data_IF_307157006173
#
_entry.id   IF_307157006173
#
_cell.length_a   1.000
_cell.length_b   1.000
_cell.length_c   1.000
_cell.angle_alpha   90.00
_cell.angle_beta   90.00
_cell.angle_gamma   90.00
#
_symmetry.space_group_name_H-M   'P 1'
#
loop_
_entity.id
_entity.type
_entity.pdbx_description
1 polymer ?
#
# COMPACT_ATOMS: atom_id res chain seq x y z
N UNK A 1 -38.72 -21.21 25.33
CA UNK A 1 -38.71 -20.91 23.70
C UNK A 1 -37.34 -20.67 23.62
N UNK A 2 -36.70 -22.01 22.86
CA UNK A 2 -35.41 -21.39 22.71
C UNK A 2 -34.86 -21.27 21.05
N UNK A 3 -34.69 -20.02 21.19
CA UNK A 3 -33.88 -19.27 19.87
C UNK A 3 -32.65 -19.73 19.36
N UNK A 4 -32.52 -20.22 18.52
CA UNK A 4 -31.01 -20.56 18.18
C UNK A 4 -30.08 -19.32 18.07
N UNK A 5 -28.86 -19.99 18.74
CA UNK A 5 -27.52 -19.16 18.31
C UNK A 5 -26.93 -20.27 16.80
N UNK A 6 -27.45 -19.38 15.85
CA UNK A 6 -26.83 -20.74 15.05
C UNK A 6 -26.33 -19.57 14.14
N UNK A 7 -24.67 -19.75 13.66
CA UNK A 7 -24.55 -19.18 12.84
C UNK A 7 -23.75 -17.81 11.68
N UNK A 8 -23.05 -17.24 13.00
CA UNK A 8 -21.55 -16.62 12.89
C UNK A 8 -20.90 -17.57 12.30
N UNK A 9 -20.61 -18.19 11.13
CA UNK A 9 -19.38 -18.98 10.00
C UNK A 9 -18.80 -18.10 10.26
N UNK A 10 -17.19 -18.38 11.34
CA UNK A 10 -15.95 -17.86 11.24
C UNK A 10 -15.69 -17.72 9.74
N UNK A 11 -15.96 -16.15 9.07
CA UNK A 11 -15.38 -16.05 8.06
C UNK A 11 -13.70 -16.45 7.87
N UNK A 12 -13.47 -17.30 7.43
CA UNK A 12 -11.62 -17.27 6.91
C UNK A 12 -11.39 -16.24 6.59
N UNK A 13 -10.60 -15.60 7.66
CA UNK A 13 -10.03 -14.30 6.73
C UNK A 13 -8.83 -14.90 5.64
N UNK A 14 -8.84 -14.61 4.46
CA UNK A 14 -7.40 -14.90 3.63
C UNK A 14 -7.28 -13.56 3.29
N UNK A 15 -5.77 -13.81 2.68
CA UNK A 15 -5.02 -12.90 2.57
C UNK A 15 -4.99 -13.70 0.12
N UNK A 16 -5.70 -12.47 -0.35
CA UNK A 16 -6.12 -12.41 -2.05
C UNK A 16 -4.37 -11.67 -2.50
N UNK A 17 -3.26 -13.30 -3.37
CA UNK A 17 -2.05 -12.80 -3.59
C UNK A 17 -2.39 -12.68 -5.66
N UNK A 18 -1.66 -12.58 -5.68
CA UNK A 18 -1.48 -12.34 -7.45
C UNK A 18 -1.98 -14.14 -7.67
N UNK A 19 -1.41 -15.09 -7.27
CA UNK A 19 -1.46 -16.69 -7.27
C UNK A 19 -2.78 -17.29 -6.57
N UNK A 20 -3.28 -16.72 -5.93
CA UNK A 20 -4.62 -16.46 -5.26
C UNK A 20 -4.66 -16.60 -3.95
N UNK A 21 -5.70 -17.17 -3.08
CA UNK A 21 -6.08 -16.77 -1.76
C UNK A 21 -4.77 -17.41 -0.81
N UNK A 22 -3.86 -17.01 0.51
CA UNK A 22 -3.53 -17.55 1.31
C UNK A 22 -3.99 -17.51 2.49
N UNK A 23 -3.72 -17.94 3.40
CA UNK A 23 -3.65 -18.02 5.21
C UNK A 23 -2.99 -16.73 5.41
N UNK A 24 -3.25 -16.10 6.27
CA UNK A 24 -2.80 -14.79 6.96
C UNK A 24 -1.16 -15.39 7.85
N UNK A 25 -0.75 -16.50 8.12
CA UNK A 25 0.06 -16.93 8.62
C UNK A 25 1.20 -17.00 7.74
N UNK A 26 0.54 -17.16 6.19
CA UNK A 26 1.65 -17.81 5.38
C UNK A 26 2.33 -16.36 4.64
N UNK A 27 1.95 -15.06 5.12
CA UNK A 27 2.09 -14.35 4.53
C UNK A 27 4.02 -14.07 4.94
N UNK A 28 4.55 -14.28 6.47
CA UNK A 28 5.45 -14.04 6.74
C UNK A 28 6.08 -12.13 6.51
N UNK A 29 7.75 -11.95 6.65
CA UNK A 29 7.68 -11.12 6.92
C UNK A 29 7.50 -9.62 5.44
N UNK A 30 6.39 -8.85 5.41
CA UNK A 30 6.12 -8.06 4.06
C UNK A 30 6.67 -6.90 3.85
N UNK A 31 6.97 -6.39 2.71
CA UNK A 31 6.82 -4.96 2.48
C UNK A 31 5.13 -4.34 1.77
N UNK A 32 5.23 -3.66 2.17
CA UNK A 32 3.63 -3.01 2.80
C UNK A 32 3.10 -2.05 1.49
N UNK A 33 4.15 -1.46 1.10
CA UNK A 33 4.41 -0.77 -0.17
C UNK A 33 5.75 -0.72 -1.03
N UNK A 34 5.11 -1.50 -2.28
CA UNK A 34 6.00 -1.17 -3.32
C UNK A 34 5.19 -0.79 -4.86
N UNK A 35 6.23 -0.94 -5.75
CA UNK A 35 5.76 -0.95 -7.58
C UNK A 35 6.69 -1.31 -8.03
N UNK A 36 6.31 -2.77 -8.81
CA UNK A 36 6.98 -3.86 -9.71
C UNK A 36 6.98 -3.23 -10.89
N UNK A 37 5.83 -2.44 -11.70
CA UNK A 37 5.39 -1.94 -12.78
C UNK A 37 4.94 -0.96 -12.42
N UNK A 38 5.37 0.38 -13.01
CA UNK A 38 4.68 1.64 -12.84
C UNK A 38 4.97 2.79 -14.20
N UNK A 39 4.45 3.40 -14.24
CA UNK A 39 4.14 4.61 -15.35
C UNK A 39 2.85 5.70 -15.23
N UNK A 40 3.78 6.80 -14.78
CA UNK A 40 2.94 7.90 -14.82
C UNK A 40 3.75 9.52 -15.84
N UNK A 41 2.30 10.40 -16.19
CA UNK A 41 2.99 11.33 -17.25
C UNK A 41 3.32 12.37 -16.16
N UNK A 42 3.63 12.43 -14.40
CA UNK A 42 4.40 12.92 -14.07
C UNK A 42 6.05 12.95 -13.52
N UNK A 43 6.18 11.55 -14.59
CA UNK A 43 7.62 11.16 -14.01
C UNK A 43 7.88 10.24 -15.43
N UNK A 44 8.26 11.12 -16.52
CA UNK A 44 8.76 10.86 -17.94
C UNK A 44 10.14 10.65 -17.93
N UNK A 45 10.35 9.22 -18.70
CA UNK A 45 11.18 8.43 -18.92
C UNK A 45 12.05 7.85 -17.05
N UNK A 46 11.12 7.83 -16.43
CA UNK A 46 11.35 7.07 -14.64
C UNK A 46 10.39 5.82 -14.85
N UNK A 47 9.53 5.47 -15.99
CA UNK A 47 8.70 4.45 -16.05
C UNK A 47 9.68 3.14 -16.00
N UNK A 48 9.15 1.81 -15.54
CA UNK A 48 9.43 0.61 -15.36
C UNK A 48 8.53 -0.31 -15.91
N UNK A 49 9.08 -1.43 -16.96
CA UNK A 49 7.72 -2.52 -17.30
C UNK A 49 7.98 -3.57 -18.20
N UNK A 50 9.36 -3.97 -17.57
CA UNK A 50 10.37 -4.77 -18.08
C UNK A 50 10.09 -6.23 -17.30
N UNK A 51 9.82 -7.12 -17.33
CA UNK A 51 9.92 -8.19 -16.36
C UNK A 51 10.73 -8.64 -16.08
N UNK A 52 11.36 -9.19 -16.91
CA UNK A 52 12.89 -9.58 -17.28
C UNK A 52 13.83 -8.94 -15.44
N UNK A 53 13.80 -7.26 -15.74
CA UNK A 53 14.44 -6.90 -15.03
C UNK A 53 13.91 -6.58 -13.50
N UNK A 54 12.57 -6.68 -13.49
CA UNK A 54 11.77 -6.39 -12.49
C UNK A 54 11.78 -7.80 -11.72
N UNK A 55 11.77 -9.39 -12.66
CA UNK A 55 12.61 -10.59 -11.64
C UNK A 55 13.77 -9.88 -10.79
N UNK A 56 14.46 -9.52 -11.47
CA UNK A 56 15.77 -9.34 -10.88
C UNK A 56 15.51 -8.37 -9.28
N UNK A 57 14.84 -7.45 -9.89
CA UNK A 57 14.86 -6.50 -8.36
C UNK A 57 14.12 -7.37 -7.41
N UNK A 58 12.58 -7.53 -8.01
CA UNK A 58 12.15 -8.94 -6.70
C UNK A 58 12.64 -9.68 -6.25
N UNK A 59 13.61 -10.76 -6.62
CA UNK A 59 14.99 -11.04 -6.10
C UNK A 59 15.65 -11.13 -4.76
N UNK A 60 16.38 -9.61 -5.40
CA UNK A 60 16.94 -9.32 -4.31
C UNK A 60 16.12 -9.22 -3.07
N UNK A 61 14.82 -8.78 -3.10
CA UNK A 61 13.79 -8.22 -1.83
C UNK A 61 13.42 -9.77 -1.07
N UNK A 62 13.39 -10.76 -1.83
CA UNK A 62 13.59 -11.94 -1.80
C UNK A 62 14.35 -12.52 -0.38
N UNK A 63 15.69 -12.67 -1.47
CA UNK A 63 17.07 -12.76 -0.90
C UNK A 63 17.05 -11.95 0.50
N UNK A 64 16.57 -10.77 0.52
CA UNK A 64 16.69 -9.91 1.99
C UNK A 64 15.97 -10.30 2.77
N UNK A 65 15.02 -11.51 2.65
CA UNK A 65 14.21 -12.13 3.57
C UNK A 65 12.84 -11.44 3.33
N UNK A 66 12.37 -10.87 2.37
CA UNK A 66 10.91 -10.54 2.53
C UNK A 66 10.27 -11.88 1.42
N UNK A 67 8.85 -12.15 2.19
CA UNK A 67 8.29 -13.16 1.93
C UNK A 67 6.96 -12.53 0.92
N UNK A 68 6.29 -11.40 1.75
CA UNK A 68 5.16 -10.81 0.75
C UNK A 68 5.41 -9.23 0.45
N UNK A 69 4.80 -8.87 -0.34
CA UNK A 69 5.05 -7.07 -0.79
C UNK A 69 3.43 -6.89 -1.31
N UNK A 70 3.29 -5.48 -1.36
CA UNK A 70 2.22 -5.01 -1.65
C UNK A 70 2.48 -4.17 -3.12
N UNK A 71 1.98 -4.73 -4.25
CA UNK A 71 2.15 -3.71 -5.45
C UNK A 71 1.24 -2.58 -5.17
N UNK A 72 1.00 -1.12 -4.93
CA UNK A 72 -0.05 -0.56 -4.74
C UNK A 72 -0.01 0.39 -6.34
N UNK A 73 0.48 -0.03 -7.62
CA UNK A 73 0.31 0.45 -8.41
C UNK A 73 -1.25 0.56 -9.45
N UNK A 74 -2.04 1.74 -9.51
CA UNK A 74 -3.29 1.81 -9.32
C UNK A 74 -3.75 1.97 -11.09
N UNK A 75 -4.91 1.81 -11.44
CA UNK A 75 -5.63 1.53 -12.96
C UNK A 75 -4.28 2.74 -13.69
N UNK A 76 -4.26 2.36 -14.77
CA UNK A 76 -4.04 3.50 -15.26
C UNK A 76 -2.23 3.84 -15.65
N UNK A 77 -1.65 3.50 -14.24
CA UNK A 77 -0.60 3.72 -14.11
C UNK A 77 0.51 2.55 -14.47
N UNK A 78 0.52 1.81 -15.19
CA UNK A 78 1.56 0.61 -15.34
C UNK A 78 1.30 -0.48 -15.13
N UNK A 79 -0.40 -0.56 -14.05
CA UNK A 79 -0.66 -2.02 -13.83
C UNK A 79 -0.18 -3.13 -14.68
N UNK A 80 0.34 -3.62 -14.25
CA UNK A 80 0.56 -5.53 -14.74
C UNK A 80 0.04 -6.50 -13.68
N UNK A 81 -0.98 -6.96 -14.16
CA UNK A 81 -1.66 -8.22 -13.02
C UNK A 81 -0.89 -9.76 -13.85
N UNK A 82 -0.61 -9.53 -14.80
CA UNK A 82 -0.06 -10.74 -15.61
C UNK A 82 1.26 -10.93 -15.18
N UNK A 83 2.02 -9.13 -15.70
CA UNK A 83 3.65 -9.19 -14.95
C UNK A 83 3.87 -9.41 -13.62
N UNK A 84 2.88 -9.03 -12.66
CA UNK A 84 3.09 -9.25 -11.06
C UNK A 84 2.77 -10.74 -11.23
N UNK A 85 1.97 -11.65 -11.90
CA UNK A 85 2.31 -13.19 -11.64
C UNK A 85 2.60 -13.91 -12.09
N UNK A 86 3.85 -13.29 -13.33
CA UNK A 86 5.22 -14.21 -13.76
C UNK A 86 6.33 -13.36 -12.52
N UNK A 87 6.20 -12.51 -12.22
CA UNK A 87 7.47 -11.86 -10.72
C UNK A 87 7.31 -12.88 -9.66
N UNK A 88 6.16 -13.04 -9.36
CA UNK A 88 5.61 -13.94 -8.28
C UNK A 88 6.25 -15.63 -8.44
N UNK A 89 5.92 -15.66 -9.20
CA UNK A 89 6.07 -17.26 -9.90
C UNK A 89 7.76 -17.83 -9.82
N UNK A 90 8.29 -16.36 -10.50
CA UNK A 90 9.95 -16.76 -11.11
C UNK A 90 10.59 -16.45 -9.67
N UNK A 91 10.24 -15.98 -8.51
CA UNK A 91 11.22 -15.26 -7.41
C UNK A 91 10.63 -16.11 -6.54
N UNK A 92 9.19 -16.62 -6.09
CA UNK A 92 8.14 -16.99 -4.83
C UNK A 92 7.63 -15.59 -3.94
N UNK A 93 7.88 -14.46 -4.61
CA UNK A 93 7.51 -14.07 -3.55
C UNK A 93 5.93 -13.46 -3.58
N UNK A 94 5.27 -13.47 -2.42
CA UNK A 94 3.39 -13.71 -2.39
C UNK A 94 3.78 -11.98 -2.54
N UNK A 95 2.71 -11.46 -3.84
CA UNK A 95 2.73 -10.09 -4.61
C UNK A 95 0.95 -10.28 -4.33
N UNK A 96 0.80 -9.20 -3.44
CA UNK A 96 -0.71 -8.82 -3.10
C UNK A 96 -0.91 -7.27 -3.73
N UNK A 97 -1.75 -7.64 -5.54
CA UNK A 97 -1.93 -6.37 -6.08
C UNK A 97 -2.92 -5.67 -5.42
N UNK A 98 -3.05 -4.12 -5.75
CA UNK A 98 -3.89 -3.61 -6.20
C UNK A 98 -4.75 -3.15 -7.76
N UNK A 99 -5.76 -2.53 -7.29
CA UNK A 99 -7.04 -1.88 -8.15
C UNK A 99 -6.79 -0.67 -7.53
N UNK A 100 -7.82 0.29 -8.11
CA UNK A 100 -7.97 2.06 -8.12
C UNK A 100 -7.60 2.77 -8.57
N UNK A 101 -7.51 4.09 -8.04
CA UNK A 101 -7.38 5.64 -9.17
C UNK A 101 -6.15 6.48 -8.27
N UNK A 102 -5.12 6.21 -8.45
CA UNK A 102 -4.19 7.50 -7.66
C UNK A 102 -4.88 9.03 -7.70
N UNK A 103 -4.28 9.45 -7.01
CA UNK A 103 -4.80 11.27 -7.03
C UNK A 103 -4.81 12.28 -8.14
N UNK A 104 -5.52 12.69 -8.47
CA UNK A 104 -6.23 13.48 -9.98
C UNK A 104 -4.50 13.70 -11.15
N UNK A 105 -3.62 14.34 -10.68
CA UNK A 105 -2.37 15.25 -10.91
C UNK A 105 -1.74 13.99 -12.51
N UNK A 106 -2.07 12.24 -11.62
CA UNK A 106 -1.01 11.58 -12.86
C UNK A 106 -2.11 10.73 -13.67
N UNK A 107 -3.19 11.90 -13.77
CA UNK A 107 -4.34 11.04 -14.92
C UNK A 107 -4.60 12.59 -16.07
N UNK A 108 -4.57 12.52 -17.08
CA UNK A 108 -4.41 13.84 -18.16
C UNK A 108 -5.65 14.16 -18.56
N UNK A 109 -5.95 15.22 -18.93
CA UNK A 109 -7.41 15.69 -19.20
C UNK A 109 -8.59 14.47 -19.20
N UNK A 110 -7.72 14.32 -20.60
CA UNK A 110 -8.38 13.33 -21.57
C UNK A 110 -8.54 11.77 -21.15
N UNK A 111 -8.32 11.65 -19.82
CA UNK A 111 -7.64 10.53 -19.39
C UNK A 111 -9.60 9.79 -19.72
N UNK A 112 -9.39 8.02 -19.95
CA UNK A 112 -10.97 7.63 -19.64
C UNK A 112 -11.46 7.18 -18.55
N UNK A 113 -10.83 7.55 -17.66
CA UNK A 113 -11.66 7.41 -15.62
C UNK A 113 -11.97 8.27 -15.47
N UNK A 114 -11.61 9.51 -16.22
CA UNK A 114 -12.14 10.75 -15.83
C UNK A 114 -13.54 11.27 -16.16
N UNK A 115 -13.98 10.10 -17.22
CA UNK A 115 -15.63 10.27 -17.43
C UNK A 115 -15.93 9.41 -17.26
N UNK A 116 -15.54 8.32 -16.40
CA UNK A 116 -16.54 6.92 -15.73
C UNK A 116 -17.40 7.76 -14.27
N UNK A 117 -18.38 6.96 -14.42
CA UNK A 117 -19.28 7.49 -12.89
C UNK A 117 -18.87 6.88 -11.72
N UNK A 118 -18.76 6.93 -10.49
CA UNK A 118 -18.90 6.26 -9.28
C UNK A 118 -18.88 5.05 -9.54
N UNK A 119 -20.20 4.75 -10.05
CA UNK A 119 -20.40 3.25 -9.94
C UNK A 119 -20.00 2.67 -11.27
N UNK A 120 -19.59 2.98 -11.98
CA UNK A 120 -18.84 2.20 -13.39
C UNK A 120 -17.36 2.15 -13.37
N UNK A 121 -17.03 2.83 -12.21
CA UNK A 121 -15.29 2.91 -11.70
C UNK A 121 -15.60 1.81 -10.35
N UNK A 122 -16.74 1.69 -9.54
CA UNK A 122 -16.80 0.87 -8.88
C UNK A 122 -16.99 -0.28 -8.79
N UNK A 123 -18.05 -0.85 -9.96
CA UNK A 123 -18.01 -2.22 -10.70
C UNK A 123 -16.59 -2.36 -11.17
N UNK A 124 -16.03 -1.73 -12.02
CA UNK A 124 -14.70 -1.71 -12.56
C UNK A 124 -13.50 -2.53 -11.10
N UNK A 125 -13.42 -1.58 -10.51
CA UNK A 125 -12.59 -2.26 -9.28
C UNK A 125 -13.51 -3.59 -8.08
N UNK A 126 -14.80 -3.97 -8.37
CA UNK A 126 -15.18 -5.20 -7.83
C UNK A 126 -14.50 -6.11 -9.22
N UNK A 127 -14.62 -5.48 -9.96
CA UNK A 127 -14.14 -6.91 -11.15
C UNK A 127 -12.81 -7.46 -11.64
N UNK A 128 -12.04 -5.98 -10.58
CA UNK A 128 -10.50 -6.47 -10.59
C UNK A 128 -10.71 -7.27 -8.91
N UNK A 129 -11.25 -7.50 -8.69
CA UNK A 129 -10.82 -8.16 -7.14
C UNK A 129 -11.67 -9.47 -7.44
N UNK A 130 -12.78 -9.86 -8.01
CA UNK A 130 -14.04 -10.97 -7.83
C UNK A 130 -13.66 -11.73 -9.26
N UNK A 131 -13.43 -10.80 -10.47
CA UNK A 131 -13.53 -11.21 -11.53
C UNK A 131 -12.71 -12.32 -12.05
N UNK A 132 -12.40 -12.62 -13.31
CA UNK A 132 -11.99 -13.46 -13.74
C UNK A 132 -10.26 -13.17 -14.19
N UNK A 133 -9.18 -14.10 -13.92
CA UNK A 133 -7.63 -13.71 -14.11
C UNK A 133 -7.09 -13.11 -12.61
N UNK A 134 -6.13 -12.37 -12.81
CA UNK A 134 -5.22 -12.62 -11.66
C UNK A 134 -6.21 -10.95 -10.16
N UNK A 135 -6.18 -11.95 -9.05
CA UNK A 135 -7.56 -10.78 -8.24
C UNK A 135 -6.33 -9.42 -7.70
N UNK A 136 -6.69 -8.70 -7.26
CA UNK A 136 -6.16 -7.53 -6.35
C UNK A 136 -7.14 -7.76 -4.99
N UNK A 137 -5.73 -7.61 -4.43
CA UNK A 137 -6.09 -7.79 -2.74
C UNK A 137 -6.11 -6.85 -1.63
N UNK A 138 -6.38 -5.35 -2.18
CA UNK A 138 -6.57 -3.94 -1.89
C UNK A 138 -6.74 -3.13 -3.12
N UNK A 139 -7.38 -1.75 -2.52
CA UNK A 139 -8.04 -0.35 -3.19
C UNK A 139 -7.08 0.32 -2.70
N UNK A 140 -6.63 1.01 -4.16
CA UNK A 140 -5.21 2.80 -4.08
C UNK A 140 -6.38 3.38 -4.07
N UNK A 141 -6.16 4.45 -3.91
CA UNK A 141 -7.06 5.48 -3.90
C UNK A 141 -5.87 6.65 -3.07
N UNK A 142 -6.01 8.17 -3.91
CA UNK A 142 -4.89 9.03 -3.53
C UNK A 142 -5.45 10.24 -3.06
N UNK A 143 -5.25 11.29 -2.33
CA UNK A 143 -5.84 13.04 -1.89
C UNK A 143 -4.23 13.79 -2.38
N UNK A 144 -4.95 14.70 -2.77
CA UNK A 144 -3.93 15.71 -2.79
C UNK A 144 -3.68 16.36 -1.74
N UNK A 145 -2.85 17.36 -1.62
CA UNK A 145 -2.53 18.07 -0.67
C UNK A 145 -3.44 19.10 0.01
N UNK A 146 -3.59 18.49 0.98
CA UNK A 146 -4.34 19.55 2.35
C UNK A 146 -6.05 19.31 1.56
N UNK A 147 -6.41 18.39 0.45
CA UNK A 147 -7.66 18.30 -0.10
C UNK A 147 -7.79 17.45 -0.87
N UNK A 148 -9.08 17.17 -1.18
CA UNK A 148 -9.43 16.03 -2.11
C UNK A 148 -10.26 16.88 -3.38
N UNK A 149 -9.43 16.46 -4.62
CA UNK A 149 -10.26 17.13 -6.18
C UNK A 149 -11.41 16.77 -6.31
N UNK A 150 -12.44 17.32 -6.82
CA UNK A 150 -13.32 16.28 -7.89
C UNK A 150 -13.40 14.85 -8.32
N UNK A 151 -12.50 14.63 -8.74
CA UNK A 151 -11.94 13.41 -9.31
C UNK A 151 -11.58 12.56 -8.47
N UNK A 152 -10.90 12.98 -7.28
CA UNK A 152 -10.45 12.08 -6.01
C UNK A 152 -11.69 12.20 -5.12
N UNK A 153 -12.87 12.52 -5.07
CA UNK A 153 -14.07 12.53 -3.93
C UNK A 153 -15.07 11.29 -5.18
N UNK A 154 -14.55 11.12 -6.75
CA UNK A 154 -15.59 10.26 -7.21
C UNK A 154 -14.57 8.69 -6.66
N UNK A 155 -13.41 8.88 -6.92
CA UNK A 155 -12.26 7.56 -6.45
C UNK A 155 -12.73 7.30 -5.30
N UNK A 156 -12.77 7.81 -4.30
CA UNK A 156 -13.19 7.66 -2.73
C UNK A 156 -14.57 7.23 -2.85
N UNK A 157 -15.66 7.13 -3.28
CA UNK A 157 -17.07 7.19 -3.68
C UNK A 157 -16.91 5.67 -3.98
N UNK A 158 -16.25 5.61 -4.95
CA UNK A 158 -16.18 4.09 -5.88
C UNK A 158 -15.38 3.06 -4.73
N UNK A 159 -14.36 3.47 -4.73
CA UNK A 159 -13.50 3.10 -3.56
C UNK A 159 -14.24 2.40 -2.38
N UNK A 160 -15.02 2.96 -1.69
CA UNK A 160 -16.05 2.77 -0.43
C UNK A 160 -16.67 1.86 -0.66
N UNK A 161 -17.88 2.13 -1.91
CA UNK A 161 -18.79 0.54 -2.43
C UNK A 161 -17.83 -0.51 -2.99
N UNK A 162 -16.40 -0.83 -3.90
CA UNK A 162 -16.24 -1.03 -3.93
C UNK A 162 -15.59 -2.25 -2.63
N UNK A 163 -15.08 -1.75 -1.63
CA UNK A 163 -15.15 -2.04 0.23
C UNK A 163 -16.02 -2.92 0.82
N UNK A 164 -17.25 -1.69 0.55
CA UNK A 164 -18.30 -2.32 0.90
C UNK A 164 -18.82 -3.76 0.62
N UNK A 165 -18.63 -4.20 -0.60
CA UNK A 165 -19.15 -5.40 -1.53
C UNK A 165 -17.56 -6.51 -1.20
N UNK A 166 -16.43 -6.25 -1.22
CA UNK A 166 -15.49 -7.08 -1.15
C UNK A 166 -14.68 -7.06 0.10
N UNK A 167 -15.10 -6.13 0.97
CA UNK A 167 -14.30 -6.40 2.17
C UNK A 167 -12.65 -6.05 2.14
N UNK A 168 -11.92 -6.25 0.68
CA UNK A 168 -10.37 -5.58 0.52
C UNK A 168 -10.42 -4.51 0.85
N UNK A 169 -9.15 -4.25 2.11
CA UNK A 169 -8.81 -2.83 2.22
C UNK A 169 -8.53 -1.73 1.49
N UNK A 170 -8.50 -0.44 1.94
CA UNK A 170 -8.28 0.35 1.33
C UNK A 170 -6.58 1.32 1.92
N UNK A 171 -6.07 1.39 0.56
CA UNK A 171 -4.70 1.99 0.52
C UNK A 171 -4.96 3.46 -0.03
N UNK A 172 -4.50 4.53 0.59
CA UNK A 172 -4.19 5.96 0.45
C UNK A 172 -3.26 7.06 0.61
N UNK A 173 -2.64 6.76 -0.59
CA UNK A 173 -1.67 8.02 -0.67
C UNK A 173 -2.17 8.82 0.06
N UNK A 174 -1.50 9.77 0.76
CA UNK A 174 -1.33 11.30 1.28
C UNK A 174 -0.26 12.13 1.02
N UNK A 175 -0.64 13.38 -0.01
CA UNK A 175 0.26 14.01 -0.46
C UNK A 175 1.34 14.97 1.16
N UNK A 176 2.39 14.67 0.89
CA UNK A 176 3.25 15.03 1.84
C UNK A 176 2.48 14.79 3.25
N UNK A 177 2.40 13.69 3.30
CA UNK A 177 1.44 13.20 4.99
C UNK A 177 0.23 13.88 5.29
N UNK A 178 -0.03 14.64 4.32
CA UNK A 178 -1.64 15.65 4.99
C UNK A 178 -2.56 15.07 5.19
N UNK A 179 -3.92 15.62 6.09
CA UNK A 179 -4.95 15.05 5.64
C UNK A 179 -5.29 13.73 6.37
N UNK A 180 -3.80 12.99 7.05
CA UNK A 180 -4.54 11.75 7.53
C UNK A 180 -5.87 11.14 8.17
N UNK A 181 -6.22 12.22 9.51
CA UNK A 181 -7.73 11.82 10.07
C UNK A 181 -8.25 12.70 9.22
N UNK A 182 -8.82 13.74 8.85
CA UNK A 182 -9.88 13.79 7.53
C UNK A 182 -9.79 13.19 6.64
N UNK A 183 -8.94 12.12 5.93
CA UNK A 183 -9.43 11.10 5.23
C UNK A 183 -10.43 10.05 5.74
N UNK A 184 -9.52 9.46 7.14
CA UNK A 184 -10.12 8.56 7.71
C UNK A 184 -11.68 8.83 8.10
N UNK A 185 -12.12 10.09 8.65
CA UNK A 185 -13.44 10.65 8.18
C UNK A 185 -14.05 10.79 7.46
N UNK A 186 -13.72 11.43 6.44
CA UNK A 186 -14.14 11.02 4.81
C UNK A 186 -14.74 9.90 4.55
N UNK A 187 -13.81 8.94 4.88
CA UNK A 187 -14.33 7.21 4.52
C UNK A 187 -15.04 6.81 5.33
N UNK A 188 -14.75 7.24 6.84
CA UNK A 188 -15.94 6.64 7.82
C UNK A 188 -17.40 7.32 7.54
N UNK A 189 -17.61 8.46 6.92
CA UNK A 189 -19.10 9.15 6.07
C UNK A 189 -19.35 8.22 5.18
N UNK A 190 -18.53 7.34 4.30
CA UNK A 190 -18.77 6.57 3.45
C UNK A 190 -18.55 5.47 4.09
N UNK A 191 -18.88 4.54 5.15
CA UNK A 191 -19.37 3.32 5.61
C UNK A 191 -17.93 2.55 5.49
N UNK A 192 -16.73 3.02 5.37
CA UNK A 192 -15.54 2.35 6.00
C UNK A 192 -14.86 2.44 7.53
N UNK A 193 -14.99 1.73 7.82
CA UNK A 193 -14.28 1.14 9.12
C UNK A 193 -13.09 1.66 8.87
N UNK A 194 -12.38 2.52 9.89
CA UNK A 194 -10.90 3.37 10.20
C UNK A 194 -10.12 2.04 9.81
N UNK A 195 -9.80 0.97 10.51
CA UNK A 195 -8.88 -0.85 10.69
C UNK A 195 -9.25 -1.05 9.60
N UNK A 196 -9.66 -0.80 8.35
CA UNK A 196 -9.90 -0.97 6.79
C UNK A 196 -9.25 -0.05 6.19
N UNK A 197 -8.80 1.35 6.30
CA UNK A 197 -7.82 2.33 5.78
C UNK A 197 -6.01 2.20 6.28
N UNK A 198 -5.05 2.13 5.53
CA UNK A 198 -3.45 2.31 5.38
C UNK A 198 -3.78 3.58 5.03
N UNK A 199 -2.79 4.78 5.44
CA UNK A 199 -2.39 5.82 5.27
C UNK A 199 -1.42 5.51 4.99
N UNK A 200 -0.51 6.20 3.58
CA UNK A 200 0.89 5.94 3.12
C UNK A 200 1.72 7.54 3.68
N UNK A 201 2.73 7.27 3.17
CA UNK A 201 3.91 8.82 2.78
C UNK A 201 3.50 9.69 4.52
N UNK A 202 3.00 8.98 5.37
CA UNK A 202 3.07 9.79 6.71
C UNK A 202 4.84 10.54 7.39
N UNK A 203 5.34 9.78 7.12
CA UNK A 203 7.04 10.22 7.25
C UNK A 203 7.07 11.23 6.36
N UNK A 204 6.43 11.48 5.41
CA UNK A 204 6.93 13.40 4.80
C UNK A 204 6.61 14.24 5.64
N UNK A 205 5.82 13.94 6.53
CA UNK A 205 4.97 14.90 7.52
C UNK A 205 5.15 14.25 8.82
N UNK A 206 6.92 14.57 9.82
CA UNK A 206 7.01 13.58 10.30
C UNK A 206 6.55 14.26 11.84
N UNK A 207 5.73 14.60 12.20
CA UNK A 207 4.55 15.17 13.19
C UNK A 207 3.79 13.57 13.73
N UNK A 208 4.62 13.48 15.18
CA UNK A 208 4.55 12.66 15.86
C UNK A 208 2.84 12.54 16.09
N UNK A 209 2.66 14.10 17.00
CA UNK A 209 1.33 14.27 17.50
C UNK A 209 0.31 14.01 16.41
N UNK A 210 0.34 14.49 15.15
CA UNK A 210 -1.22 14.30 14.13
C UNK A 210 -0.86 13.03 13.64
N UNK A 211 0.44 12.46 13.14
CA UNK A 211 -0.15 10.62 13.60
C UNK A 211 -0.65 10.07 14.56
N UNK A 212 -0.09 10.43 15.42
CA UNK A 212 -0.80 9.94 16.59
C UNK A 212 -2.64 10.08 16.72
N UNK A 213 -3.02 11.00 16.69
CA UNK A 213 -4.77 11.49 16.48
C UNK A 213 -5.08 10.93 15.49
N UNK A 214 -4.28 10.51 14.16
CA UNK A 214 -4.77 9.72 13.47
C UNK A 214 -4.54 8.27 13.70
N UNK A 215 -3.90 7.75 14.12
CA UNK A 215 -3.47 6.40 14.53
C UNK A 215 -4.86 6.13 15.70
N UNK A 216 -5.05 6.78 16.58
CA UNK A 216 -6.17 7.07 17.67
C UNK A 216 -7.40 6.55 16.73
N UNK A 217 -7.59 6.73 15.66
CA UNK A 217 -8.97 6.35 15.04
C UNK A 217 -9.16 4.69 14.87
N UNK A 218 -8.46 4.30 14.89
CA UNK A 218 -7.83 3.01 14.45
C UNK A 218 -7.28 2.49 12.62
N UNK A 219 -6.63 3.42 11.95
CA UNK A 219 -6.39 3.69 11.35
C UNK A 219 -4.93 3.35 11.10
N UNK A 220 -4.37 2.27 10.04
CA UNK A 220 -2.91 1.79 9.98
C UNK A 220 -2.04 3.36 9.06
N UNK A 221 -0.85 3.15 9.85
CA UNK A 221 0.14 4.32 9.57
C UNK A 221 1.21 3.81 8.75
N UNK A 222 0.80 4.04 7.41
CA UNK A 222 2.72 3.39 6.43
C UNK A 222 3.42 4.61 6.27
N UNK A 223 4.36 4.47 6.97
CA UNK A 223 5.92 5.01 6.43
C UNK A 223 6.70 4.03 5.28
N UNK A 224 6.97 5.25 4.27
CA UNK A 224 7.46 4.76 2.90
C UNK A 224 8.57 5.45 3.00
N UNK A 225 9.27 6.08 3.69
CA UNK A 225 10.32 7.45 3.20
C UNK A 225 12.07 6.30 3.76
N UNK A 226 11.60 5.00 4.17
CA UNK A 226 13.81 4.93 4.45
C UNK A 226 14.22 4.59 3.10
N UNK A 227 15.69 5.01 2.85
CA UNK A 227 15.96 5.49 1.65
C UNK A 227 15.68 6.42 1.06
N UNK A 228 14.84 7.29 1.49
CA UNK A 228 14.77 8.73 0.65
C UNK A 228 14.86 9.47 0.77
N UNK A 229 16.34 9.74 1.11
CA UNK A 229 17.17 11.17 1.72
C UNK A 229 16.97 12.41 1.28
N UNK A 230 15.61 12.19 0.25
CA UNK A 230 15.45 13.42 -0.19
C UNK A 230 14.43 14.34 0.17
N UNK A 231 13.46 14.19 1.21
CA UNK A 231 12.46 14.32 2.01
C UNK A 231 13.20 14.26 3.39
N UNK A 232 13.88 12.85 4.25
CA UNK A 232 14.07 13.00 5.49
C UNK A 232 15.17 12.05 5.36
N UNK A 233 16.12 11.88 6.39
CA UNK A 233 17.49 11.43 6.30
C UNK A 233 16.77 9.71 7.30
N UNK A 234 17.00 8.74 7.17
CA UNK A 234 16.48 7.33 7.77
C UNK A 234 16.11 7.54 9.29
N UNK A 235 17.75 8.76 10.37
CA UNK A 235 17.34 8.59 11.82
C UNK A 235 15.91 9.36 11.94
N UNK A 236 15.52 10.28 10.95
CA UNK A 236 14.23 10.98 10.98
C UNK A 236 12.72 9.56 11.11
N UNK A 237 12.98 8.84 10.23
CA UNK A 237 11.64 7.91 10.09
C UNK A 237 11.89 6.75 11.28
N UNK A 238 13.53 6.76 11.87
CA UNK A 238 13.46 5.87 13.02
C UNK A 238 12.68 7.06 14.28
N UNK A 239 13.15 8.02 14.31
CA UNK A 239 12.91 8.98 15.79
C UNK A 239 11.32 8.93 15.53
N UNK A 240 10.26 8.97 14.41
CA UNK A 240 9.50 8.90 14.55
C UNK A 240 8.31 7.75 14.62
N UNK A 241 8.77 6.48 14.00
CA UNK A 241 8.50 4.99 14.63
C UNK A 241 8.74 4.83 16.20
N UNK A 242 10.18 5.27 16.84
CA UNK A 242 9.92 5.58 18.25
C UNK A 242 8.62 6.56 18.85
N UNK A 243 8.35 7.52 18.14
CA UNK A 243 7.89 8.26 19.09
C UNK A 243 6.04 8.15 19.33
N UNK A 244 6.07 7.69 17.64
CA UNK A 244 4.55 6.80 17.95
C UNK A 244 4.87 5.18 18.80
N UNK A 245 5.48 4.44 18.37
CA UNK A 245 5.41 3.59 19.65
C UNK A 245 5.39 3.35 20.99
N UNK A 246 5.88 4.79 21.76
CA UNK A 246 6.02 5.33 22.78
C UNK A 246 4.48 5.65 23.11
N UNK A 247 4.08 5.88 22.15
CA UNK A 247 2.48 7.05 21.82
C UNK A 247 1.65 4.99 22.17
N UNK A 248 2.48 3.79 21.87
CA UNK A 248 1.08 2.76 21.91
C UNK A 248 0.54 2.37 20.63
N UNK A 249 1.51 2.94 19.53
CA UNK A 249 0.69 2.83 18.08
C UNK A 249 1.45 2.06 17.51
N UNK A 250 2.62 0.94 17.88
CA UNK A 250 3.91 0.10 17.07
C UNK A 250 3.23 -1.12 16.37
N UNK A 251 2.05 -1.84 16.75
CA UNK A 251 1.03 -2.45 16.05
C UNK A 251 0.04 -1.80 14.67
N UNK A 252 -0.03 -0.49 14.70
CA UNK A 252 -0.29 0.40 13.41
C UNK A 252 0.47 0.59 12.46
N UNK A 253 1.64 0.28 12.84
CA UNK A 253 2.67 0.92 11.93
C UNK A 253 2.98 -0.43 11.13
N UNK A 254 3.13 0.33 9.67
CA UNK A 254 3.24 -0.42 8.59
C UNK A 254 4.96 0.54 7.94
N UNK A 255 5.64 -0.52 7.39
CA UNK A 255 6.78 -0.08 6.43
C UNK A 255 6.59 -0.56 4.91
N UNK A 256 7.28 0.14 3.99
CA UNK A 256 7.79 0.26 2.36
C UNK A 256 8.64 0.79 2.05
N UNK A 257 8.91 0.63 0.94
CA UNK A 257 10.26 1.64 0.17
C UNK A 257 9.36 2.46 -0.60
N UNK A 258 8.13 1.98 -1.31
CA UNK A 258 7.54 3.07 -2.19
C UNK A 258 7.96 3.51 -4.03
N UNK A 259 9.15 2.53 -4.24
CA UNK A 259 9.72 2.68 -5.52
C UNK A 259 9.33 2.94 -6.14
N UNK A 260 8.84 4.02 -6.66
CA UNK A 260 8.12 4.34 -7.60
C UNK A 260 9.04 4.69 -9.29
N UNK A 261 10.24 4.43 -9.16
CA UNK A 261 10.98 5.23 -10.24
C UNK A 261 12.29 4.16 -10.93
N UNK A 262 12.35 4.09 -12.03
CA UNK A 262 13.14 3.18 -12.52
C UNK A 262 14.75 3.56 -12.02
N UNK A 263 14.62 4.85 -12.07
CA UNK A 263 15.96 5.33 -10.90
C UNK A 263 16.35 4.53 -9.69
N UNK A 264 15.18 4.69 -8.80
CA UNK A 264 15.15 4.00 -7.90
C UNK A 264 15.57 2.05 -7.86
N UNK A 265 15.51 2.17 -9.10
CA UNK A 265 15.74 -0.29 -9.48
C UNK A 265 16.79 -0.16 -9.38
N UNK A 266 18.36 -1.21 -9.43
CA UNK A 266 19.40 -1.31 -9.54
C UNK A 266 19.49 -1.85 -10.69
N UNK A 267 18.61 -2.96 -11.39
CA UNK A 267 18.12 -3.72 -12.79
C UNK A 267 17.91 -2.78 -13.55
N UNK A 268 17.54 -1.26 -13.47
CA UNK A 268 18.00 -0.09 -14.19
C UNK A 268 18.78 0.85 -14.28
N UNK A 269 19.56 0.39 -13.65
CA UNK A 269 21.38 1.70 -13.77
C UNK A 269 20.92 2.51 -12.15
N UNK A 270 20.00 2.34 -11.51
CA UNK A 270 19.91 3.21 -10.37
C UNK A 270 19.71 2.44 -9.32
N UNK A 271 19.36 3.26 -8.04
CA UNK A 271 19.59 2.90 -6.64
C UNK A 271 18.56 3.77 -5.71
N UNK A 272 18.55 3.11 -4.38
CA UNK A 272 19.33 1.87 -4.13
C UNK A 272 18.73 0.51 -3.91
N UNK A 273 17.78 0.72 -4.80
CA UNK A 273 17.25 -0.44 -5.15
C UNK A 273 16.02 -0.79 -3.98
N UNK A 274 15.20 -2.20 -4.48
CA UNK A 274 13.90 -2.82 -4.08
C UNK A 274 14.26 -3.32 -2.39
N UNK A 275 15.36 -3.88 -2.29
CA UNK A 275 15.48 -4.76 -0.79
C UNK A 275 15.81 -3.76 -0.15
N UNK A 276 16.14 -2.29 -0.05
CA UNK A 276 16.36 -1.42 0.91
C UNK A 276 16.25 -1.52 1.85
N UNK A 277 14.50 -1.32 2.41
CA UNK A 277 14.01 -1.80 3.45
C UNK A 277 14.47 -2.99 4.20
N UNK A 278 14.07 -3.73 3.65
CA UNK A 278 15.16 -5.57 4.13
C UNK A 278 16.54 -5.33 4.53
N UNK A 279 17.06 -4.95 3.26
CA UNK A 279 18.51 -5.22 3.55
C UNK A 279 19.38 -4.25 4.91
N UNK A 280 19.17 -2.58 4.77
CA UNK A 280 19.21 -1.68 5.30
C UNK A 280 19.06 -1.26 6.30
N UNK A 281 17.50 -0.63 6.35
CA UNK A 281 16.69 0.33 7.02
C UNK A 281 16.08 -0.82 8.57
N UNK A 282 15.88 -2.29 8.22
CA UNK A 282 15.51 -3.65 8.46
C UNK A 282 16.38 -3.80 10.09
N UNK A 283 17.41 -3.56 9.66
CA UNK A 283 18.64 -4.18 10.42
C UNK A 283 18.86 -3.07 11.50
N UNK A 284 18.81 -2.52 10.96
CA UNK A 284 19.44 -0.65 11.66
C UNK A 284 18.03 -0.52 12.74
N UNK A 285 16.82 -0.78 11.99
CA UNK A 285 15.76 -0.77 13.18
C UNK A 285 15.76 -1.21 14.00
N UNK A 286 16.10 -2.58 13.99
CA UNK A 286 16.14 -3.72 15.26
C UNK A 286 17.55 -3.34 16.32
N UNK A 287 18.52 -3.33 15.45
CA UNK A 287 19.49 -2.51 16.71
C UNK A 287 19.19 -1.09 17.56
N UNK A 288 18.67 -0.09 16.55
CA UNK A 288 18.40 0.89 17.34
C UNK A 288 16.65 0.90 18.38
N UNK A 289 15.84 -0.05 18.05
CA UNK A 289 14.51 0.41 18.22
C UNK A 289 13.80 -1.25 18.90
N UNK A 290 14.91 -2.10 18.93
CA UNK A 290 14.26 -3.67 18.90
C UNK A 290 13.60 -4.34 17.98
N UNK A 291 13.91 -6.13 17.96
CA UNK A 291 13.68 -6.67 17.46
C UNK A 291 12.20 -6.85 17.68
N UNK A 292 11.51 -6.65 18.75
CA UNK A 292 10.42 -6.70 18.62
C UNK A 292 9.27 -5.91 17.99
N UNK A 293 9.34 -4.16 18.14
CA UNK A 293 9.22 -3.78 17.15
C UNK A 293 9.45 -4.11 15.89
N UNK A 294 10.35 -4.43 15.61
CA UNK A 294 10.42 -5.00 13.98
C UNK A 294 9.54 -6.12 13.52
N UNK A 295 9.28 -7.09 14.47
CA UNK A 295 8.23 -7.84 14.37
C UNK A 295 6.84 -7.30 14.40
N UNK A 296 6.80 -6.14 14.87
CA UNK A 296 5.10 -5.65 14.93
C UNK A 296 5.13 -5.44 13.95
N UNK A 297 6.09 -4.88 13.23
CA UNK A 297 6.05 -3.61 11.90
C UNK A 297 5.52 -4.74 10.58
N UNK A 298 6.44 -5.64 10.78
CA UNK A 298 7.00 -5.98 9.18
C UNK A 298 6.31 -7.80 9.56
N UNK A 299 5.74 -7.79 10.20
CA UNK A 299 5.45 -9.72 10.57
C UNK A 299 3.76 -9.77 11.16
N UNK A 300 3.53 -8.50 12.22
CA UNK A 300 2.17 -8.71 12.98
C UNK A 300 1.51 -7.84 12.74
N UNK A 301 1.96 -6.74 12.12
CA UNK A 301 1.00 -5.68 11.51
C UNK A 301 -0.36 -6.05 10.41
#
# INVERSE_FOLDING_TARGET
MQLAADGLSEMVSVVRTVRGDIDPSEMGPTDSHEHLFFATPLQPGDEFADVDRTIEEAQTLVDAGTRTMVDWTPLGLGRDPEGLLRVSEATGLQVIAATGVHRDAHYPADHPLRVETPDDLARRLVADIEGPGVHSGVIKIGASYHRLQPFEEKAFAAAAEAHRLTRVPLCVHTEHGTMGLGIVEHLARLGVAPRAVILAHLDRNPDPGEHAETGASGAWLQLDGPGRAKYWPDSTVLQLISDLADRGLAKQLLLGGDTGRSSMMRAYGGGPGLDYVFARFKPRLERELGTELSRFIFVEA
#
